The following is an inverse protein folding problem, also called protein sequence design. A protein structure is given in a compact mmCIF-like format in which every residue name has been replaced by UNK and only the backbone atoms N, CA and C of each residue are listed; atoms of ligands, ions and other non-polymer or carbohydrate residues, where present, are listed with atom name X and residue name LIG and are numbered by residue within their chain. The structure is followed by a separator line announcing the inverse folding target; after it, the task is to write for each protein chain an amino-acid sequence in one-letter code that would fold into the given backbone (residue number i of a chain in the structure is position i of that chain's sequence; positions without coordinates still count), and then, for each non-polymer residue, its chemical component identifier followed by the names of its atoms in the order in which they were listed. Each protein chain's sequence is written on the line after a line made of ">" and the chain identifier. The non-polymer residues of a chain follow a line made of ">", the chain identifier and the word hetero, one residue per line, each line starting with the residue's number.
data_IF_637458166029
#
_entry.id   IF_637458166029
#
_cell.length_a   1.000
_cell.length_b   1.000
_cell.length_c   1.000
_cell.angle_alpha   90.00
_cell.angle_beta   90.00
_cell.angle_gamma   90.00
#
_symmetry.space_group_name_H-M   'P 1'
#
loop_
_entity.id
_entity.type
_entity.pdbx_description
1 polymer ?
#
# COMPACT_ATOMS: atom_id res chain seq x y z
N UNK A 1 -23.67 16.41 -2.99
CA UNK A 1 -24.57 17.41 -3.33
C UNK A 1 -26.32 17.44 -2.82
N UNK A 2 -26.78 18.04 -2.48
CA UNK A 2 -27.97 17.83 -0.96
C UNK A 2 -28.91 17.66 -2.20
N UNK A 3 -29.45 16.40 -1.64
CA UNK A 3 -30.83 15.59 -2.64
C UNK A 3 -31.76 16.31 -2.47
N UNK A 4 -32.31 17.43 -1.68
CA UNK A 4 -33.35 18.13 -1.42
C UNK A 4 -33.05 19.25 -2.72
N UNK A 5 -32.19 19.37 -3.59
CA UNK A 5 -32.18 20.70 -4.64
C UNK A 5 -32.26 19.85 -5.52
N UNK A 6 -32.63 18.30 -5.90
CA UNK A 6 -33.09 17.84 -6.96
C UNK A 6 -34.55 17.49 -6.83
N UNK A 7 -34.95 17.31 -5.63
CA UNK A 7 -36.55 17.16 -5.43
C UNK A 7 -37.17 18.58 -5.50
N UNK A 8 -36.64 20.07 -5.56
CA UNK A 8 -36.97 21.11 -5.73
C UNK A 8 -37.10 21.58 -6.95
N UNK A 9 -36.22 20.77 -8.06
CA UNK A 9 -36.31 21.25 -9.61
C UNK A 9 -37.48 20.22 -10.25
N UNK A 10 -38.10 19.43 -9.48
CA UNK A 10 -38.89 18.02 -10.11
C UNK A 10 -39.81 18.96 -9.49
N UNK A 11 -40.42 19.17 -8.82
CA UNK A 11 -41.83 20.24 -8.16
C UNK A 11 -41.80 21.07 -8.98
N UNK A 12 -41.02 22.10 -9.69
CA UNK A 12 -41.07 23.17 -9.82
C UNK A 12 -41.33 22.42 -11.57
N UNK A 13 -41.03 21.75 -11.96
CA UNK A 13 -41.47 21.57 -13.37
C UNK A 13 -42.64 20.62 -13.45
N UNK A 14 -43.39 20.22 -12.81
CA UNK A 14 -44.36 19.86 -12.38
C UNK A 14 -45.63 20.75 -12.43
N UNK A 15 -45.09 21.65 -11.68
CA UNK A 15 -46.03 22.75 -11.10
C UNK A 15 -46.35 23.77 -12.47
N UNK A 16 -45.00 23.71 -13.39
CA UNK A 16 -45.14 24.53 -14.26
C UNK A 16 -46.09 23.73 -15.71
N UNK A 17 -45.91 22.20 -15.58
CA UNK A 17 -46.33 21.75 -16.43
C UNK A 17 -47.81 21.79 -16.19
N UNK A 18 -48.28 21.87 -15.07
CA UNK A 18 -50.01 21.66 -14.80
C UNK A 18 -50.63 23.49 -14.86
N UNK A 19 -49.21 23.92 -15.05
CA UNK A 19 -49.66 25.44 -15.01
C UNK A 19 -50.49 25.77 -16.36
N UNK A 20 -49.25 25.51 -17.20
CA UNK A 20 -49.62 25.27 -19.10
C UNK A 20 -50.76 24.15 -19.04
N UNK A 21 -51.16 23.49 -18.80
CA UNK A 21 -52.00 22.33 -18.68
C UNK A 21 -53.64 22.95 -18.43
N UNK A 22 -53.42 23.74 -17.02
CA UNK A 22 -54.50 24.80 -16.74
C UNK A 22 -54.58 25.90 -17.57
N UNK A 23 -53.68 26.54 -18.14
CA UNK A 23 -53.96 27.26 -19.13
C UNK A 23 -54.57 26.99 -20.54
N UNK A 24 -54.41 25.99 -21.04
CA UNK A 24 -54.78 25.53 -22.26
C UNK A 24 -56.16 24.91 -21.89
N UNK A 25 -56.30 24.46 -20.83
CA UNK A 25 -57.95 24.01 -20.51
C UNK A 25 -58.73 25.05 -20.16
N UNK A 26 -58.26 25.95 -19.93
CA UNK A 26 -59.65 27.14 -19.35
C UNK A 26 -59.80 28.05 -21.52
N UNK A 27 -58.86 27.83 -22.21
CA UNK A 27 -59.58 28.17 -23.50
C UNK A 27 -60.09 27.12 -24.44
N UNK A 28 -61.31 26.38 -23.73
CA UNK A 28 -61.70 25.65 -24.21
C UNK A 28 -63.34 24.99 -23.79
N UNK A 29 -63.87 26.46 -22.87
CA UNK A 29 -65.00 25.92 -22.72
C UNK A 29 -65.88 27.53 -22.63
N UNK A 30 -66.22 27.94 -24.12
CA UNK A 30 -67.05 28.81 -24.68
C UNK A 30 -68.11 27.95 -25.68
N UNK A 31 -69.01 27.41 -25.23
CA UNK A 31 -70.18 27.84 -26.14
C UNK A 31 -70.65 28.41 -27.26
N UNK A 32 -70.33 28.04 -28.45
CA UNK A 32 -71.01 28.94 -29.70
C UNK A 32 -72.64 29.52 -29.60
N UNK A 33 -72.97 30.31 -29.28
CA UNK A 33 -74.12 30.73 -29.70
C UNK A 33 -74.45 31.16 -31.12
N UNK A 34 -75.23 30.36 -31.57
CA UNK A 34 -75.31 30.21 -32.66
C UNK A 34 -76.56 31.54 -33.12
N UNK A 35 -75.60 32.69 -33.41
CA UNK A 35 -76.64 33.84 -34.32
C UNK A 35 -76.78 33.98 -35.66
N UNK A 36 -77.66 33.01 -36.24
CA UNK A 36 -77.54 33.30 -38.04
C UNK A 36 -76.72 34.18 -38.74
N UNK A 37 -75.65 34.15 -39.16
CA UNK A 37 -75.05 34.48 -40.60
C UNK A 37 -74.82 33.81 -41.50
N UNK A 38 -74.65 33.59 -42.79
CA UNK A 38 -74.63 32.04 -43.68
C UNK A 38 -73.82 32.59 -43.97
N UNK A 39 -72.30 32.28 -43.55
CA UNK A 39 -70.80 32.37 -44.20
C UNK A 39 -70.53 31.06 -44.12
N UNK A 40 -70.40 30.44 -45.28
CA UNK A 40 -69.99 29.29 -45.45
C UNK A 40 -68.83 28.01 -44.76
N UNK A 41 -69.19 26.45 -44.95
CA UNK A 41 -68.83 25.75 -44.33
C UNK A 41 -67.21 25.78 -44.51
N UNK A 42 -67.18 26.16 -45.54
CA UNK A 42 -65.78 26.28 -45.90
C UNK A 42 -64.28 27.24 -45.63
N UNK A 43 -64.72 28.32 -44.92
CA UNK A 43 -63.85 29.07 -44.08
C UNK A 43 -63.11 28.76 -42.78
N UNK A 44 -64.17 27.89 -41.87
CA UNK A 44 -63.99 27.32 -41.00
C UNK A 44 -63.10 25.96 -41.02
N UNK A 45 -63.32 25.06 -42.15
CA UNK A 45 -62.54 24.20 -42.68
C UNK A 45 -60.62 24.51 -42.76
N UNK A 46 -60.83 25.88 -43.53
CA UNK A 46 -59.23 26.30 -43.95
C UNK A 46 -58.41 27.39 -43.06
N UNK A 47 -59.45 27.59 -41.63
CA UNK A 47 -58.69 27.96 -40.67
C UNK A 47 -58.26 26.90 -39.43
N UNK A 48 -59.02 25.34 -39.65
CA UNK A 48 -58.22 24.59 -39.34
C UNK A 48 -57.38 23.79 -39.99
N UNK A 49 -57.30 23.65 -41.52
CA UNK A 49 -56.00 23.07 -41.68
C UNK A 49 -55.17 24.05 -42.06
N UNK A 50 -55.04 25.26 -41.90
CA UNK A 50 -53.89 26.07 -41.61
C UNK A 50 -53.38 25.46 -39.83
N UNK A 51 -54.44 25.48 -38.89
CA UNK A 51 -53.88 25.15 -37.67
C UNK A 51 -53.05 23.25 -37.64
N UNK A 52 -53.56 22.53 -38.25
CA UNK A 52 -53.58 21.10 -38.18
C UNK A 52 -51.84 20.97 -38.86
N UNK A 53 -52.21 22.39 -40.50
CA UNK A 53 -50.26 22.26 -40.78
C UNK A 53 -49.00 22.77 -40.00
N UNK A 54 -49.44 23.71 -38.75
CA UNK A 54 -49.13 24.65 -37.97
C UNK A 54 -48.33 23.58 -37.11
N UNK A 55 -49.17 22.72 -36.34
CA UNK A 55 -49.09 21.70 -35.62
C UNK A 55 -48.09 20.47 -36.03
N UNK A 56 -48.60 20.10 -37.11
CA UNK A 56 -47.53 19.62 -38.05
C UNK A 56 -46.08 20.12 -37.62
N UNK A 57 -45.81 20.76 -37.94
CA UNK A 57 -44.55 21.38 -38.06
C UNK A 57 -43.79 21.69 -37.09
N UNK A 58 -44.48 22.27 -35.92
CA UNK A 58 -44.67 22.17 -34.33
C UNK A 58 -43.47 20.90 -33.59
N UNK A 59 -44.72 19.66 -34.28
CA UNK A 59 -44.18 18.73 -33.69
C UNK A 59 -42.67 17.87 -34.44
N UNK A 60 -42.84 18.27 -36.18
CA UNK A 60 -41.67 17.82 -36.65
C UNK A 60 -40.27 18.56 -36.27
N UNK A 61 -40.20 19.78 -35.82
CA UNK A 61 -39.43 20.68 -34.87
C UNK A 61 -38.96 20.43 -33.96
N UNK A 62 -39.84 20.06 -33.33
CA UNK A 62 -39.92 19.39 -31.21
C UNK A 62 -39.02 18.07 -31.87
N UNK A 63 -39.39 17.22 -32.52
CA UNK A 63 -38.72 15.56 -32.90
C UNK A 63 -36.78 15.98 -33.39
N UNK A 64 -36.99 16.99 -34.12
CA UNK A 64 -35.99 16.99 -34.80
C UNK A 64 -34.82 17.73 -33.11
N UNK A 65 -35.29 18.49 -32.50
CA UNK A 65 -34.48 19.06 -31.29
C UNK A 65 -34.52 17.94 -30.43
N UNK A 66 -35.35 16.81 -30.15
CA UNK A 66 -35.32 15.86 -29.24
C UNK A 66 -33.89 14.49 -30.09
N UNK A 67 -34.23 15.06 -30.85
CA UNK A 67 -33.28 13.72 -31.66
C UNK A 67 -31.53 14.57 -31.53
N UNK A 68 -31.40 15.84 -31.69
CA UNK A 68 -30.68 16.43 -31.87
C UNK A 68 -29.99 16.21 -29.86
N UNK A 69 -30.58 17.21 -29.57
CA UNK A 69 -30.43 16.89 -27.90
C UNK A 69 -30.22 15.28 -27.47
N UNK A 70 -30.47 13.85 -27.92
CA UNK A 70 -30.37 12.74 -27.49
C UNK A 70 -28.86 12.42 -28.31
N UNK A 71 -28.76 12.87 -29.29
CA UNK A 71 -27.16 12.68 -29.91
C UNK A 71 -26.16 13.55 -29.30
N UNK A 72 -26.32 14.41 -28.60
CA UNK A 72 -25.61 15.47 -28.05
C UNK A 72 -25.38 14.81 -26.40
N UNK A 73 -26.13 14.23 -26.18
CA UNK A 73 -25.89 13.54 -24.95
C UNK A 73 -25.33 12.29 -24.92
N UNK A 74 -25.54 11.72 -26.28
CA UNK A 74 -24.51 9.89 -26.67
C UNK A 74 -23.11 10.45 -26.50
N UNK A 75 -23.13 11.72 -27.41
CA UNK A 75 -21.64 12.20 -27.65
C UNK A 75 -20.92 12.27 -26.38
N UNK A 76 -21.86 13.25 -25.62
CA UNK A 76 -21.08 13.73 -23.92
C UNK A 76 -20.72 12.77 -23.31
N UNK A 77 -21.95 11.70 -23.31
CA UNK A 77 -21.34 10.20 -22.60
C UNK A 77 -20.18 9.18 -22.76
N UNK A 78 -20.60 8.92 -24.04
CA UNK A 78 -19.10 8.87 -24.26
C UNK A 78 -17.98 9.69 -24.19
N UNK A 79 -17.82 10.50 -24.53
CA UNK A 79 -16.64 11.47 -23.82
C UNK A 79 -16.47 11.32 -22.39
N UNK A 80 -17.36 11.22 -21.56
CA UNK A 80 -17.00 11.31 -20.35
C UNK A 80 -16.57 9.73 -19.88
N UNK A 81 -17.11 8.51 -20.51
CA UNK A 81 -16.73 7.30 -20.51
C UNK A 81 -15.32 7.00 -20.87
N UNK A 82 -15.05 7.52 -21.92
CA UNK A 82 -13.49 7.61 -22.54
C UNK A 82 -12.00 8.35 -21.32
N UNK A 83 -12.73 9.21 -20.90
CA UNK A 83 -11.90 10.49 -19.72
C UNK A 83 -11.87 9.35 -18.33
N UNK A 84 -13.18 9.05 -18.24
CA UNK A 84 -13.22 7.98 -16.90
C UNK A 84 -12.44 6.76 -16.81
N UNK A 85 -12.16 6.45 -18.16
CA UNK A 85 -11.13 5.05 -18.68
C UNK A 85 -9.89 5.81 -18.35
N UNK A 86 -9.45 6.51 -19.44
CA UNK A 86 -8.05 7.22 -18.96
C UNK A 86 -7.62 7.58 -17.50
N UNK A 87 -8.19 8.16 -17.30
CA UNK A 87 -8.27 8.89 -15.67
C UNK A 87 -8.19 7.46 -14.87
N UNK A 88 -8.61 6.46 -15.10
CA UNK A 88 -8.59 5.05 -14.16
C UNK A 88 -7.31 4.31 -14.06
N UNK A 89 -7.12 3.86 -15.60
CA UNK A 89 -5.77 3.29 -16.29
C UNK A 89 -4.38 3.97 -15.74
N UNK A 90 -4.42 5.79 -15.87
CA UNK A 90 -3.14 6.46 -15.37
C UNK A 90 -2.95 6.12 -13.97
N UNK A 91 -3.93 6.42 -13.43
CA UNK A 91 -4.13 6.15 -11.74
C UNK A 91 -3.59 4.39 -11.13
N UNK A 92 -4.30 3.99 -12.13
CA UNK A 92 -3.88 2.26 -11.77
C UNK A 92 -1.60 2.22 -12.13
N UNK A 93 -1.81 2.38 -13.22
CA UNK A 93 -0.29 2.14 -13.31
C UNK A 93 0.66 3.37 -12.43
N UNK A 94 0.13 4.54 -12.01
CA UNK A 94 0.68 5.28 -10.73
C UNK A 94 1.38 4.56 -9.70
N UNK A 95 -0.26 4.33 -9.69
CA UNK A 95 -0.11 3.63 -7.76
C UNK A 95 0.44 2.11 -7.81
N UNK A 96 0.17 1.27 -9.39
CA UNK A 96 0.76 0.31 -9.13
C UNK A 96 2.38 0.72 -8.84
N UNK A 97 3.23 0.88 -9.77
CA UNK A 97 4.77 1.50 -9.11
C UNK A 97 5.28 1.99 -7.90
N UNK A 98 3.90 2.92 -7.63
CA UNK A 98 4.62 3.01 -6.24
C UNK A 98 4.46 2.17 -5.52
N UNK A 99 3.59 1.29 -5.39
CA UNK A 99 3.01 -0.12 -4.44
C UNK A 99 4.45 -0.66 -4.73
N UNK A 100 4.52 -1.38 -5.71
CA UNK A 100 6.43 -1.90 -5.83
C UNK A 100 7.58 -1.04 -4.81
N UNK A 101 7.34 -0.10 -4.73
CA UNK A 101 8.58 0.41 -4.33
C UNK A 101 7.95 0.80 -2.68
N UNK A 102 7.19 0.81 -2.60
CA UNK A 102 6.81 0.36 -0.88
C UNK A 102 7.15 -1.11 -0.59
N UNK A 103 6.57 -2.06 -1.07
CA UNK A 103 6.88 -3.32 -1.10
C UNK A 103 8.37 -3.85 -0.56
N UNK A 104 9.42 -3.18 -1.53
CA UNK A 104 10.59 -3.18 -1.72
C UNK A 104 11.35 -2.21 -0.33
N UNK A 105 10.66 -1.27 0.26
CA UNK A 105 11.55 -0.57 1.13
C UNK A 105 10.51 -1.15 2.48
N UNK A 106 9.30 -2.14 2.34
CA UNK A 106 8.88 -2.92 3.30
C UNK A 106 9.97 -3.99 3.48
N UNK A 107 10.20 -5.06 2.54
CA UNK A 107 11.26 -5.77 2.39
C UNK A 107 12.34 -5.20 3.65
N UNK A 108 12.63 -3.94 3.16
CA UNK A 108 14.26 -3.66 3.19
C UNK A 108 13.96 -3.02 5.06
N UNK A 109 13.24 -3.12 5.90
CA UNK A 109 12.47 -2.33 7.14
C UNK A 109 12.43 -3.67 8.16
N UNK A 110 11.58 -5.07 7.31
CA UNK A 110 11.27 -6.08 8.03
C UNK A 110 12.90 -6.88 8.16
N UNK A 111 13.86 -6.72 7.30
CA UNK A 111 15.20 -7.46 7.36
C UNK A 111 15.99 -6.61 8.45
N UNK A 112 15.89 -4.95 8.21
CA UNK A 112 16.72 -4.47 9.33
C UNK A 112 16.14 -4.95 10.48
N UNK A 113 14.68 -5.15 11.17
CA UNK A 113 14.37 -5.13 12.40
C UNK A 113 14.73 -6.55 12.73
N UNK A 114 14.85 -7.92 11.75
CA UNK A 114 15.84 -9.06 12.52
C UNK A 114 16.44 -9.13 12.29
N UNK A 115 17.59 -8.54 11.95
CA UNK A 115 18.93 -8.16 12.05
C UNK A 115 19.38 -7.35 13.18
N UNK A 116 18.31 -6.43 13.68
CA UNK A 116 18.13 -5.54 15.31
C UNK A 116 18.19 -6.60 15.91
N UNK A 117 17.57 -7.45 15.99
CA UNK A 117 16.79 -8.13 17.04
C UNK A 117 18.36 -9.31 17.04
N UNK A 118 18.51 -9.71 16.49
CA UNK A 118 20.16 -10.80 16.79
C UNK A 118 21.37 -9.97 17.32
N UNK A 119 21.30 -8.73 16.83
CA UNK A 119 22.37 -8.01 17.58
C UNK A 119 22.05 -7.53 18.66
N UNK A 120 20.70 -7.42 19.19
CA UNK A 120 20.44 -7.17 20.55
C UNK A 120 20.43 -8.41 21.07
N UNK A 121 20.67 -9.80 20.89
CA UNK A 121 20.55 -10.77 21.61
C UNK A 121 22.41 -10.71 21.57
N UNK A 122 22.93 -11.10 20.62
CA UNK A 122 24.30 -10.69 20.71
C UNK A 122 24.95 -10.01 21.53
N UNK A 123 24.67 -8.68 21.91
CA UNK A 123 24.83 -7.70 22.68
C UNK A 123 24.80 -8.01 24.14
N UNK A 124 23.53 -8.60 24.46
CA UNK A 124 23.20 -8.88 25.75
C UNK A 124 23.43 -10.69 26.05
N UNK A 125 24.04 -10.88 25.20
CA UNK A 125 25.48 -11.64 25.75
C UNK A 125 26.41 -11.80 26.10
N UNK A 126 26.83 -10.54 25.50
CA UNK A 126 28.49 -9.86 25.53
C UNK A 126 28.72 -9.32 26.51
N UNK A 127 27.09 -8.57 27.04
CA UNK A 127 27.03 -7.69 28.76
C UNK A 127 27.49 -8.62 29.58
N UNK A 128 26.48 -10.16 29.59
CA UNK A 128 26.55 -11.04 30.73
C UNK A 128 28.42 -11.22 30.52
N UNK A 129 28.81 -11.87 29.69
CA UNK A 129 30.23 -12.45 29.86
C UNK A 129 30.86 -11.74 30.41
N UNK A 130 30.75 -10.02 29.85
CA UNK A 130 31.52 -8.98 31.22
C UNK A 130 31.31 -8.88 32.16
N UNK A 131 29.98 -8.74 32.35
CA UNK A 131 29.78 -8.82 33.72
C UNK A 131 30.57 -10.11 34.54
N UNK A 132 30.45 -11.26 34.23
CA UNK A 132 30.94 -12.40 34.38
C UNK A 132 32.63 -11.83 34.45
N UNK A 133 33.39 -11.58 33.38
CA UNK A 133 35.02 -11.49 33.82
C UNK A 133 35.12 -10.66 34.78
N UNK A 134 33.99 -9.47 35.11
CA UNK A 134 34.27 -7.87 36.10
C UNK A 134 33.82 -9.09 37.37
N UNK A 135 33.44 -9.84 37.70
CA UNK A 135 32.84 -10.54 38.55
C UNK A 135 34.51 -11.47 39.17
N UNK A 136 34.85 -11.78 38.41
CA UNK A 136 35.99 -12.84 38.87
C UNK A 136 37.46 -11.98 38.74
N UNK A 137 37.66 -11.34 37.86
CA UNK A 137 38.72 -9.88 38.37
C UNK A 137 38.44 -9.09 39.75
N UNK A 138 37.21 -8.99 40.17
CA UNK A 138 37.02 -8.59 41.49
C UNK A 138 37.17 -9.86 42.92
N UNK A 139 37.06 -10.81 42.37
CA UNK A 139 37.24 -11.76 43.43
C UNK A 139 39.58 -11.95 43.32
N UNK A 140 39.44 -11.73 42.06
CA UNK A 140 40.93 -11.78 42.23
C UNK A 140 42.00 -10.33 42.79
N UNK A 141 41.01 -9.51 42.51
CA UNK A 141 41.78 -8.07 43.41
C UNK A 141 41.68 -7.93 44.91
N UNK A 142 40.79 -8.89 45.39
CA UNK A 142 39.96 -9.36 46.53
C UNK A 142 41.82 -10.21 47.86
N UNK A 143 42.22 -11.51 46.70
CA UNK A 143 42.18 -11.90 46.82
C UNK A 143 44.41 -11.54 47.44
N UNK A 144 44.50 -10.71 45.86
CA UNK A 144 45.45 -9.76 45.89
C UNK A 144 45.72 -8.99 47.17
N UNK A 145 44.24 -8.16 47.41
CA UNK A 145 44.54 -7.51 48.51
C UNK A 145 44.90 -7.99 50.02
N UNK A 146 44.47 -8.97 50.45
CA UNK A 146 44.32 -10.23 51.39
C UNK A 146 45.77 -11.06 50.97
N UNK A 147 46.48 -11.07 50.45
CA UNK A 147 48.18 -10.94 50.18
C UNK A 147 48.86 -10.22 50.48
N UNK A 148 48.59 -8.96 49.78
CA UNK A 148 49.57 -7.54 50.65
C UNK A 148 49.28 -7.02 52.24
N UNK A 149 47.99 -7.80 52.52
CA UNK A 149 47.80 -7.95 54.24
C UNK A 149 48.56 -8.67 54.92
N UNK A 150 49.02 -9.87 54.41
CA UNK A 150 49.75 -11.18 54.78
C UNK A 150 51.11 -10.27 54.63
N UNK A 151 51.63 -9.75 53.67
CA UNK A 151 53.16 -9.23 53.44
C UNK A 151 53.19 -8.12 54.17
N UNK A 152 51.91 -7.60 54.17
CA UNK A 152 52.58 -6.20 55.42
C UNK A 152 52.98 -6.71 57.12
N UNK A 153 52.03 -7.38 57.30
CA UNK A 153 52.22 -8.57 58.76
C UNK A 153 53.28 -8.81 58.71
N UNK A 154 53.95 -9.80 58.34
CA UNK A 154 55.29 -10.15 58.03
C UNK A 154 56.29 -8.87 57.82
N UNK A 155 56.45 -8.38 57.06
CA UNK A 155 57.32 -7.29 57.15
C UNK A 155 57.52 -6.05 58.49
N UNK A 156 56.26 -6.02 59.05
CA UNK A 156 55.75 -5.70 60.29
C UNK A 156 56.52 -6.25 61.56
N UNK A 157 56.84 -8.08 61.30
CA UNK A 157 57.65 -8.51 62.00
C UNK A 157 59.15 -8.21 62.05
N UNK A 158 59.42 -8.37 60.50
CA UNK A 158 61.16 -8.61 60.21
C UNK A 158 61.29 -6.74 60.63
N UNK A 159 60.69 -5.70 60.54
CA UNK A 159 61.06 -4.41 61.17
C UNK A 159 60.95 -4.76 62.94
N UNK A 160 60.47 -5.27 63.69
CA UNK A 160 60.25 -5.56 65.43
C UNK A 160 61.66 -6.16 65.71
N UNK A 161 61.72 -7.58 64.75
CA UNK A 161 63.22 -8.21 64.64
C UNK A 161 64.35 -7.34 64.46
N UNK A 162 64.36 -6.59 63.72
CA UNK A 162 65.78 -5.88 63.40
C UNK A 162 65.68 -4.58 64.62
N UNK A 163 64.43 -3.79 64.44
CA UNK A 163 64.56 -3.14 66.04
C UNK A 163 65.43 -3.70 67.23
N UNK A 164 64.91 -4.85 67.74
CA UNK A 164 65.32 -6.14 68.64
C UNK A 164 66.60 -5.93 68.91
N UNK A 165 67.23 -5.91 67.82
CA UNK A 165 68.68 -6.85 67.14
C UNK A 165 69.54 -5.27 67.27
N UNK A 166 69.15 -4.37 66.63
CA UNK A 166 69.48 -3.35 67.36
C UNK A 166 70.14 -2.69 68.54
N UNK A 167 69.24 -3.30 69.57
CA UNK A 167 69.01 -2.96 70.79
C UNK A 167 70.01 -3.68 71.55
N UNK A 168 69.94 -4.98 71.02
CA UNK A 168 70.94 -5.78 71.04
C UNK A 168 72.32 -5.81 70.81
N UNK A 169 72.62 -5.43 69.70
CA UNK A 169 73.29 -4.49 69.48
C UNK A 169 74.27 -3.87 69.91
N UNK A 170 73.48 -2.79 70.39
CA UNK A 170 73.62 -1.31 71.06
C UNK A 170 74.31 -1.65 72.37
N UNK A 171 73.51 -2.98 73.27
CA UNK A 171 73.79 -2.96 74.79
C UNK A 171 75.18 -3.78 74.23
N UNK A 172 75.80 -4.68 73.91
CA UNK A 172 76.88 -5.48 73.06
C UNK A 172 78.07 -4.13 72.81
N UNK A 173 78.19 -3.34 72.01
CA UNK A 173 79.17 -2.10 71.40
C UNK A 173 79.27 -1.60 73.29
N UNK A 174 78.55 -1.21 73.76
CA UNK A 174 78.45 -0.44 75.65
C UNK A 174 78.99 -1.76 76.03
N UNK A 175 78.81 -3.21 76.20
CA UNK A 175 79.71 -3.82 77.27
C UNK A 175 81.29 -3.87 76.73
N UNK A 176 81.36 -4.70 75.43
CA UNK A 176 82.80 -4.18 74.87
C UNK A 176 83.52 -3.13 75.08
N UNK A 177 82.98 -1.67 75.13
CA UNK A 177 83.43 -0.61 75.39
C UNK A 177 84.14 -0.71 76.98
N UNK A 178 83.35 -1.05 77.23
CA UNK A 178 83.40 -1.45 79.23
C UNK A 178 84.32 -2.68 79.83
N UNK A 179 84.51 -3.57 78.51
CA UNK A 179 85.40 -4.52 78.91
C UNK A 179 87.21 -3.93 78.57
N UNK A 180 87.55 -2.78 77.65
CA UNK A 180 88.36 -1.92 77.44
C UNK A 180 89.31 -2.99 76.28
N UNK A 181 90.44 -3.35 76.56
CA UNK A 181 91.12 -3.99 75.17
C UNK A 181 90.98 -5.13 75.14
N UNK A 182 90.42 -5.90 75.89
CA UNK A 182 89.84 -7.15 75.73
C UNK A 182 88.59 -7.48 74.63
N UNK A 183 87.76 -5.77 75.08
CA UNK A 183 86.55 -6.18 73.98
C UNK A 183 86.59 -5.83 72.73
N UNK A 184 88.08 -5.51 72.23
CA UNK A 184 87.99 -4.34 71.16
C UNK A 184 87.45 -5.50 69.95
N UNK A 185 87.69 -6.54 69.35
CA UNK A 185 86.89 -7.55 68.91
C UNK A 185 85.61 -7.41 68.78
N UNK A 186 84.94 -7.56 70.13
CA UNK A 186 83.25 -7.78 70.43
C UNK A 186 82.65 -6.40 69.58
N UNK A 187 83.33 -5.32 70.06
CA UNK A 187 83.16 -4.09 69.46
C UNK A 187 82.62 -3.85 67.66
N UNK A 188 83.80 -4.56 67.11
CA UNK A 188 83.70 -4.22 65.56
C UNK A 188 82.33 -5.44 65.02
N UNK A 189 82.33 -6.96 66.21
CA UNK A 189 81.28 -7.73 66.10
C UNK A 189 79.25 -6.68 66.35
N UNK A 190 79.88 -6.14 67.11
CA UNK A 190 78.53 -5.39 68.01
C UNK A 190 78.31 -4.27 66.56
N UNK A 191 78.87 -3.79 66.24
CA UNK A 191 78.52 -2.20 65.15
C UNK A 191 77.81 -2.85 64.17
N UNK A 192 78.75 -4.19 63.66
CA UNK A 192 78.62 -4.94 61.55
C UNK A 192 76.87 -5.23 62.53
N UNK A 193 76.41 -6.19 63.60
CA UNK A 193 75.63 -6.44 63.43
C UNK A 193 74.44 -5.39 63.77
N UNK A 194 74.85 -4.11 64.25
CA UNK A 194 74.42 -3.07 64.51
C UNK A 194 73.52 -2.05 63.07
N UNK A 195 74.45 -2.43 62.22
CA UNK A 195 74.65 -1.84 60.93
C UNK A 195 73.89 -3.16 59.69
N UNK A 196 73.24 -4.18 60.02
CA UNK A 196 73.19 -5.20 59.24
C UNK A 196 71.26 -4.76 60.18
N UNK A 197 71.11 -4.64 61.43
CA UNK A 197 69.86 -4.48 61.78
C UNK A 197 69.39 -2.94 61.17
N UNK A 198 70.20 -2.06 61.21
CA UNK A 198 69.44 -0.36 60.40
C UNK A 198 69.43 -0.71 58.87
N UNK A 199 69.99 -1.80 58.30
CA UNK A 199 69.72 -1.79 56.32
C UNK A 199 68.58 -2.75 56.58
N UNK A 200 68.40 -3.75 57.83
CA UNK A 200 67.06 -4.45 57.43
C UNK A 200 66.08 -3.59 57.58
N UNK A 201 65.90 -2.99 59.08
CA UNK A 201 64.73 -1.96 58.94
C UNK A 201 64.63 -1.07 57.81
N UNK A 202 65.36 -0.12 57.19
CA UNK A 202 65.54 0.11 56.03
C UNK A 202 64.83 -0.06 54.67
N UNK A 203 65.31 -1.68 54.52
CA UNK A 203 64.48 -2.50 53.48
C UNK A 203 63.02 -2.72 54.04
N UNK A 204 62.91 -3.11 54.88
CA UNK A 204 61.55 -3.07 55.77
C UNK A 204 60.40 -2.15 55.75
N UNK A 205 61.12 -0.97 55.68
CA UNK A 205 60.45 0.58 55.67
C UNK A 205 59.94 0.41 54.19
N UNK A 206 61.00 0.15 52.98
CA UNK A 206 60.79 0.46 51.77
C UNK A 206 59.67 -0.54 51.33
N UNK A 207 59.55 -1.81 51.82
CA UNK A 207 58.47 -2.65 51.36
C UNK A 207 57.66 -2.16 51.93
N UNK A 208 56.87 -1.72 53.15
CA UNK A 208 55.80 -1.62 53.49
C UNK A 208 55.71 -0.53 52.58
N UNK A 209 55.74 0.43 52.18
CA UNK A 209 55.81 1.51 51.33
C UNK A 209 55.37 1.42 50.14
N UNK A 210 56.12 -0.02 49.34
CA UNK A 210 55.53 -0.44 47.94
C UNK A 210 54.06 -1.07 48.42
N UNK A 211 53.81 -1.94 49.66
CA UNK A 211 52.99 -2.65 49.79
C UNK A 211 51.58 -1.41 49.65
N UNK A 212 51.61 -0.29 50.33
CA UNK A 212 50.76 0.33 50.93
C UNK A 212 50.41 1.20 48.92
N UNK A 213 51.35 1.28 48.39
CA UNK A 213 51.25 1.96 46.82
C UNK A 213 50.27 0.53 45.85
N UNK A 214 50.83 -0.71 46.68
CA UNK A 214 49.71 -1.62 45.55
C UNK A 214 48.69 -1.90 45.84
N UNK A 215 48.32 -2.00 47.48
CA UNK A 215 46.65 -1.61 48.16
C UNK A 215 45.68 -0.66 47.20
N UNK A 216 46.66 0.65 47.33
CA UNK A 216 46.04 2.25 46.72
C UNK A 216 45.43 1.15 45.29
N UNK A 217 46.14 0.78 44.35
CA UNK A 217 46.22 0.75 43.10
C UNK A 217 45.09 -1.12 42.95
N UNK A 218 45.08 -1.40 43.68
CA UNK A 218 44.13 -2.82 44.18
C UNK A 218 42.83 -1.94 44.49
N UNK A 219 42.75 -1.12 45.25
CA UNK A 219 41.21 0.27 46.22
C UNK A 219 40.79 0.87 44.30
N UNK A 220 42.03 0.73 43.40
CA UNK A 220 41.30 2.02 42.54
C UNK A 220 40.81 0.36 41.47
N UNK A 221 41.42 -0.29 41.20
CA UNK A 221 40.93 -1.22 40.39
C UNK A 221 39.80 -1.86 40.77
N UNK A 222 39.09 -1.77 42.18
CA UNK A 222 37.89 -2.15 42.34
C UNK A 222 36.66 -1.13 42.24
N UNK A 223 37.40 0.25 42.40
CA UNK A 223 36.31 0.96 41.70
C UNK A 223 36.50 1.36 40.20
N UNK A 224 36.81 0.92 39.54
CA UNK A 224 37.15 0.43 37.80
C UNK A 224 36.06 -0.69 37.64
N UNK A 225 36.22 -1.52 38.28
CA UNK A 225 35.30 -2.38 37.85
C UNK A 225 33.94 -2.49 38.37
N UNK A 226 33.79 -1.67 39.29
CA UNK A 226 32.21 -1.10 40.12
C UNK A 226 31.25 -0.17 38.75
N UNK A 227 32.54 0.56 38.05
CA UNK A 227 32.30 1.32 36.72
C UNK A 227 31.39 0.43 36.14
N UNK A 228 32.55 -0.61 35.33
CA UNK A 228 32.18 -1.34 34.21
C UNK A 228 30.81 -2.51 34.60
N UNK A 229 30.67 -2.62 35.71
CA UNK A 229 29.58 -3.19 35.98
C UNK A 229 28.10 -2.25 36.11
N UNK A 230 28.18 -1.23 36.04
CA UNK A 230 27.45 -0.26 36.08
C UNK A 230 27.06 0.26 34.75
N UNK A 231 28.33 0.71 34.26
CA UNK A 231 27.73 0.47 32.29
C UNK A 231 27.47 -0.40 31.59
N UNK A 232 27.85 -1.48 32.09
CA UNK A 232 26.64 -2.74 31.35
C UNK A 232 25.29 -2.74 31.81
N UNK A 233 25.30 -2.13 32.94
CA UNK A 233 23.63 -2.10 33.44
C UNK A 233 22.78 -1.29 32.68
N UNK A 234 23.37 -0.41 32.33
CA UNK A 234 22.76 0.93 30.84
C UNK A 234 23.08 0.32 29.45
N UNK A 235 23.71 -0.82 29.54
CA UNK A 235 24.04 -1.41 27.93
C UNK A 235 22.72 -2.52 27.52
N UNK A 236 22.49 -3.12 29.13
CA UNK A 236 21.24 -3.77 28.84
C UNK A 236 19.89 -2.81 28.76
N UNK A 237 19.93 -2.16 29.38
CA UNK A 237 18.78 -1.01 29.66
C UNK A 237 18.38 -0.50 28.40
N UNK A 238 19.55 -0.32 27.10
CA UNK A 238 19.24 0.09 25.83
C UNK A 238 19.35 -0.65 25.07
N UNK A 239 19.88 -1.93 25.12
CA UNK A 239 19.04 -3.46 24.87
C UNK A 239 17.68 -3.69 24.69
N UNK A 240 17.37 -3.53 25.63
CA UNK A 240 16.04 -3.67 26.13
C UNK A 240 14.89 -3.00 25.11
N UNK A 241 15.41 -1.46 25.17
CA UNK A 241 14.58 -0.42 24.52
C UNK A 241 14.58 -0.78 23.04
N UNK A 242 16.00 -1.30 22.52
CA UNK A 242 16.22 -1.64 21.11
C UNK A 242 15.31 -2.43 20.72
N UNK A 243 15.06 -3.97 21.64
CA UNK A 243 14.60 -4.84 21.18
C UNK A 243 12.92 -4.65 21.40
N UNK A 244 12.33 -3.51 22.12
CA UNK A 244 11.26 -2.94 21.92
C UNK A 244 11.00 -2.04 20.77
N UNK A 245 11.62 -1.59 20.31
CA UNK A 245 11.73 -0.93 19.00
C UNK A 245 11.61 -1.79 17.84
N UNK A 246 12.37 -3.28 17.60
CA UNK A 246 12.54 -4.11 16.74
C UNK A 246 11.20 -4.60 16.67
N UNK A 247 10.22 -4.97 17.73
CA UNK A 247 9.02 -5.62 17.65
C UNK A 247 8.04 -4.88 17.60
N UNK A 248 8.09 -3.04 17.41
CA UNK A 248 7.29 -2.35 16.62
C UNK A 248 7.35 -2.38 15.61
N UNK A 249 8.64 -2.37 15.21
CA UNK A 249 9.04 -2.08 13.45
C UNK A 249 8.40 -3.28 12.94
N UNK A 250 8.52 -4.45 13.45
CA UNK A 250 8.03 -6.12 12.49
C UNK A 250 6.41 -6.00 12.90
N UNK A 251 5.67 -5.51 13.88
CA UNK A 251 4.23 -4.91 13.53
C UNK A 251 3.48 -3.98 12.85
N UNK A 252 4.57 -2.96 12.75
CA UNK A 252 4.12 -1.93 11.57
C UNK A 252 4.52 -2.36 10.27
N UNK A 253 5.70 -3.21 9.90
CA UNK A 253 5.71 -3.80 8.77
C UNK A 253 4.54 -5.20 7.97
N UNK A 254 3.88 -5.69 9.29
CA UNK A 254 2.75 -6.47 8.96
C UNK A 254 1.51 -5.78 8.68
N UNK A 255 1.65 -4.59 9.37
CA UNK A 255 0.65 -3.72 9.09
C UNK A 255 0.91 -3.28 7.82
N UNK A 256 1.61 -2.85 7.08
CA UNK A 256 1.85 -2.15 5.95
C UNK A 256 1.93 -3.36 4.43
N UNK A 257 2.26 -4.47 5.33
CA UNK A 257 1.85 -5.52 4.52
C UNK A 257 0.58 -5.69 3.71
N UNK A 258 -0.23 -5.98 4.45
CA UNK A 258 -1.54 -5.88 4.32
C UNK A 258 -2.10 -4.77 4.12
N UNK A 259 -1.64 -3.62 4.36
CA UNK A 259 -2.60 -2.54 3.67
C UNK A 259 -1.87 -2.52 2.09
N UNK A 260 -1.00 -2.91 1.77
CA UNK A 260 -0.37 -2.98 0.23
C UNK A 260 -1.48 -4.15 -0.64
N UNK A 261 -1.71 -5.19 0.06
CA UNK A 261 -2.25 -6.61 -0.91
C UNK A 261 -3.31 -5.66 -0.86
N UNK A 262 -4.45 -5.14 -0.06
CA UNK A 262 -5.55 -4.64 0.18
C UNK A 262 -5.37 -3.28 -1.12
N UNK A 263 -4.51 -2.53 -1.31
CA UNK A 263 -4.73 -1.79 -2.07
C UNK A 263 -4.48 -2.10 -3.46
N UNK A 264 -3.67 -3.34 -3.13
CA UNK A 264 -3.36 -3.75 -5.14
C UNK A 264 -4.70 -4.84 -5.74
N UNK A 265 -5.44 -5.10 -4.16
CA UNK A 265 -6.70 -5.77 -4.76
C UNK A 265 -7.62 -4.82 -5.20
N UNK A 266 -7.62 -3.58 -4.64
CA UNK A 266 -8.51 -2.23 -5.11
C UNK A 266 -8.10 -1.62 -6.56
N UNK A 267 -6.92 -1.84 -6.43
CA UNK A 267 -6.48 -1.20 -8.02
C UNK A 267 -7.13 -2.39 -9.49
N UNK A 268 -6.59 -4.08 -8.71
CA UNK A 268 -7.56 -4.82 -9.74
C UNK A 268 -8.84 -4.58 -9.86
N UNK A 269 -9.62 -4.41 -8.82
CA UNK A 269 -11.13 -3.63 -8.81
C UNK A 269 -11.78 -2.30 -9.75
N UNK A 270 -10.66 -1.79 -9.73
CA UNK A 270 -10.57 -0.74 -10.59
C UNK A 270 -10.03 -0.77 -11.81
N UNK A 271 -9.31 -1.65 -12.23
CA UNK A 271 -9.40 -1.89 -13.71
C UNK A 271 -10.53 -3.03 -14.45
N UNK A 272 -10.79 -3.62 -13.65
CA UNK A 272 -12.18 -4.77 -13.81
C UNK A 272 -13.17 -3.01 -13.96
N UNK A 273 -13.66 -2.76 -13.40
CA UNK A 273 -14.90 -1.15 -13.39
C UNK A 273 -14.40 -0.63 -14.71
N UNK A 274 -12.88 -0.12 -15.27
CA UNK A 274 -12.54 0.33 -16.71
C UNK A 274 -12.68 -0.69 -18.11
N UNK A 275 -13.64 -2.13 -17.57
CA UNK A 275 -12.76 -3.14 -18.52
C UNK A 275 -15.15 -3.36 -18.74
N UNK A 276 -15.54 -3.53 -17.58
CA UNK A 276 -17.15 -3.39 -17.71
C UNK A 276 -17.56 -1.97 -18.40
N UNK A 277 -17.03 -0.80 -18.16
CA UNK A 277 -16.83 0.14 -18.58
C UNK A 277 -17.12 0.17 -20.39
N UNK A 278 -15.67 -0.76 -20.87
CA UNK A 278 -15.88 -0.90 -22.14
C UNK A 278 -16.72 -2.10 -22.88
N UNK A 279 -17.48 -2.91 -22.00
CA UNK A 279 -18.11 -4.07 -22.44
C UNK A 279 -19.63 -2.94 -22.52
N UNK A 280 -20.17 -2.46 -21.65
CA UNK A 280 -21.35 -1.59 -22.00
C UNK A 280 -21.14 -0.98 -23.65
N UNK A 281 -19.80 -0.63 -24.70
CA UNK A 281 -20.00 -0.27 -25.55
C UNK A 281 -20.22 -0.97 -26.79
N UNK A 282 -20.70 -2.63 -26.43
CA UNK A 282 -20.77 -3.87 -26.71
C UNK A 282 -21.89 -4.41 -26.01
N UNK A 283 -23.13 -3.55 -25.49
CA UNK A 283 -24.31 -4.10 -25.21
C UNK A 283 -24.91 -4.52 -25.89
N UNK A 284 -25.30 -5.73 -26.49
CA UNK A 284 -25.65 -6.70 -27.77
C UNK A 284 -26.74 -7.17 -27.04
N UNK A 285 -27.99 -6.14 -27.31
CA UNK A 285 -29.29 -6.32 -26.95
C UNK A 285 -30.11 -7.64 -27.86
N UNK A 286 -30.81 -8.42 -27.14
CA UNK A 286 -30.95 -9.95 -27.90
C UNK A 286 -32.36 -9.09 -29.09
N UNK A 287 -32.15 -9.79 -29.65
CA UNK A 287 -32.77 -8.88 -30.96
C UNK A 287 -33.20 -10.82 -32.12
N UNK A 288 -34.49 -10.97 -31.81
CA UNK A 288 -35.00 -12.31 -32.99
C UNK A 288 -35.85 -11.84 -34.18
N UNK A 289 -34.61 -12.65 -35.23
CA UNK A 289 -35.56 -11.95 -36.64
C UNK A 289 -34.43 -12.45 -37.62
N UNK A 290 -34.72 -12.63 -38.55
CA UNK A 290 -33.97 -13.78 -40.07
C UNK A 290 -33.15 -12.20 -40.12
N UNK A 291 -32.05 -13.01 -40.51
CA UNK A 291 -30.83 -12.13 -41.18
C UNK A 291 -30.16 -12.92 -42.74
N UNK A 292 -30.46 -11.84 -44.14
CA UNK A 292 -29.96 -13.00 -44.76
C UNK A 292 -28.03 -12.95 -45.41
N UNK A 293 -27.36 -13.55 -45.14
CA UNK A 293 -25.90 -13.54 -45.11
C UNK A 293 -25.75 -13.72 -46.50
N UNK A 294 -24.83 -12.39 -47.27
CA UNK A 294 -24.23 -13.14 -49.02
C UNK A 294 -22.73 -12.76 -48.47
N UNK A 295 -22.50 -14.03 -48.57
CA UNK A 295 -21.07 -14.33 -48.74
C UNK A 295 -20.24 -14.17 -50.60
N UNK A 296 -19.49 -14.01 -50.17
CA UNK A 296 -18.67 -13.38 -52.08
C UNK A 296 -18.76 -14.83 -52.73
N UNK A 297 -18.87 -15.73 -52.64
CA UNK A 297 -18.27 -17.14 -52.68
C UNK A 297 -19.62 -18.13 -53.10
N UNK A 298 -20.81 -17.87 -52.51
CA UNK A 298 -21.94 -18.69 -52.42
C UNK A 298 -23.12 -18.20 -52.29
N UNK A 299 -24.39 -18.99 -52.23
CA UNK A 299 -25.72 -18.38 -52.28
C UNK A 299 -26.03 -18.29 -50.54
N UNK A 300 -27.02 -16.93 -51.13
CA UNK A 300 -27.63 -16.23 -49.95
C UNK A 300 -27.78 -17.19 -48.28
N UNK A 301 -27.06 -17.07 -46.93
CA UNK A 301 -27.49 -18.19 -46.41
C UNK A 301 -28.85 -17.41 -45.21
N UNK A 302 -29.33 -18.22 -44.93
CA UNK A 302 -30.50 -17.12 -43.98
C UNK A 302 -30.33 -18.27 -42.80
N UNK A 303 -30.26 -16.63 -41.74
CA UNK A 303 -29.90 -17.28 -40.62
C UNK A 303 -31.17 -16.47 -39.37
N UNK A 304 -31.08 -16.79 -38.15
CA UNK A 304 -31.63 -16.03 -37.15
C UNK A 304 -30.53 -15.36 -36.23
N UNK A 305 -31.33 -14.24 -36.10
CA UNK A 305 -30.56 -13.22 -35.60
C UNK A 305 -30.72 -13.44 -33.73
N UNK A 306 -29.62 -13.50 -33.32
CA UNK A 306 -29.59 -13.69 -31.68
C UNK A 306 -29.59 -12.41 -30.88
N UNK A 307 -28.44 -11.53 -31.22
CA UNK A 307 -28.28 -10.30 -30.91
C UNK A 307 -27.68 -9.09 -31.43
N UNK A 308 -27.64 -8.01 -31.43
CA UNK A 308 -27.29 -6.59 -32.74
C UNK A 308 -27.12 -5.68 -31.31
N UNK A 309 -25.74 -5.02 -31.67
CA UNK A 309 -24.83 -3.79 -31.21
C UNK A 309 -24.69 -3.42 -32.57
N UNK A 310 -24.43 -1.95 -32.53
CA UNK A 310 -23.86 -1.00 -33.54
C UNK A 310 -23.07 -1.46 -34.13
N UNK A 311 -22.03 -2.16 -33.57
CA UNK A 311 -20.83 -2.55 -34.21
C UNK A 311 -20.23 -4.43 -34.71
N UNK A 312 -21.88 -4.67 -34.36
CA UNK A 312 -22.26 -6.41 -34.75
C UNK A 312 -23.37 -6.98 -34.59
N UNK A 313 -23.36 -8.30 -35.07
CA UNK A 313 -24.52 -9.50 -35.04
C UNK A 313 -24.23 -10.61 -34.51
N UNK A 314 -25.07 -11.18 -33.53
CA UNK A 314 -24.53 -11.99 -33.20
C UNK A 314 -26.06 -13.39 -34.33
N UNK A 315 -26.13 -14.21 -35.14
CA UNK A 315 -26.71 -14.91 -35.52
C UNK A 315 -26.65 -16.41 -35.21
N UNK A 316 -27.43 -17.06 -35.77
CA UNK A 316 -27.71 -19.09 -36.04
C UNK A 316 -27.18 -19.21 -37.43
N UNK A 317 -26.56 -20.03 -38.06
CA UNK A 317 -26.70 -20.29 -38.88
C UNK A 317 -26.47 -21.84 -39.05
N UNK A 318 -27.62 -22.46 -40.09
CA UNK A 318 -27.55 -24.16 -40.14
C UNK A 318 -25.59 -24.59 -40.13
N UNK A 319 -26.04 -25.83 -39.07
CA UNK A 319 -23.89 -26.38 -39.46
C UNK A 319 -23.45 -26.46 -40.61
N UNK A 320 -24.22 -26.87 -41.60
CA UNK A 320 -23.50 -27.04 -42.81
C UNK A 320 -23.22 -25.57 -43.88
N UNK A 321 -23.61 -24.85 -43.48
CA UNK A 321 -23.52 -23.29 -43.73
C UNK A 321 -22.01 -22.94 -44.15
N UNK A 322 -21.08 -22.64 -45.43
CA UNK A 322 -19.92 -22.31 -45.53
C UNK A 322 -20.08 -20.97 -45.46
N UNK A 323 -19.65 -20.36 -44.10
CA UNK A 323 -19.25 -19.38 -43.44
C UNK A 323 -18.16 -19.32 -42.42
N UNK A 324 -16.92 -19.13 -42.51
CA UNK A 324 -15.51 -18.86 -42.18
C UNK A 324 -14.80 -17.81 -41.18
N UNK A 325 -14.62 -18.01 -39.61
CA UNK A 325 -14.16 -16.65 -39.84
C UNK A 325 -12.96 -16.40 -40.35
N UNK A 326 -13.01 -14.89 -40.34
CA UNK A 326 -12.37 -14.26 -41.50
C UNK A 326 -12.68 -13.60 -42.48
N UNK A 327 -14.11 -14.15 -42.70
CA UNK A 327 -14.67 -14.02 -44.41
C UNK A 327 -15.32 -12.88 -44.40
N UNK A 328 -15.63 -12.23 -45.21
CA UNK A 328 -16.32 -10.77 -45.70
C UNK A 328 -17.71 -11.45 -45.75
N UNK A 329 -18.51 -10.70 -45.37
CA UNK A 329 -20.14 -11.12 -45.61
C UNK A 329 -21.24 -9.79 -45.27
N UNK A 330 -21.99 -9.56 -46.51
CA UNK A 330 -23.20 -8.27 -47.16
C UNK A 330 -24.18 -9.17 -45.78
N UNK A 331 -24.34 -8.48 -44.45
CA UNK A 331 -25.81 -8.84 -43.80
C UNK A 331 -26.73 -8.34 -44.24
N UNK A 332 -27.53 -8.31 -44.21
CA UNK A 332 -28.90 -7.59 -44.98
C UNK A 332 -29.64 -8.02 -43.48
N UNK A 333 -30.30 -7.21 -42.58
CA UNK A 333 -31.02 -6.95 -41.60
C UNK A 333 -32.34 -6.98 -41.89
N UNK A 334 -33.87 -7.64 -41.57
CA UNK A 334 -34.69 -7.19 -41.88
C UNK A 334 -35.42 -7.86 -40.75
N UNK A 335 -35.47 -6.42 -39.91
CA UNK A 335 -36.45 -7.04 -38.19
C UNK A 335 -37.02 -6.42 -37.78
N UNK A 336 -38.83 -6.12 -37.78
CA UNK A 336 -39.87 -5.27 -37.40
C UNK A 336 -39.76 -4.01 -38.87
N UNK A 337 -39.70 -3.06 -38.37
CA UNK A 337 -39.03 -1.68 -39.21
C UNK A 337 -37.73 -1.31 -39.76
N UNK A 338 -36.93 -2.52 -38.74
CA UNK A 338 -35.06 -2.03 -39.37
C UNK A 338 -35.29 -2.99 -40.74
N UNK A 339 -34.66 -2.26 -41.79
CA UNK A 339 -34.12 -2.78 -42.80
C UNK A 339 -32.86 -2.47 -43.64
N UNK A 340 -31.87 -3.06 -42.86
CA UNK A 340 -30.28 -2.11 -43.47
C UNK A 340 -29.65 -3.56 -44.29
N UNK A 341 -28.26 -2.79 -44.73
CA UNK A 341 -27.26 -3.65 -45.32
C UNK A 341 -25.96 -3.62 -44.64
N UNK A 342 -25.07 -4.13 -44.00
CA UNK A 342 -23.96 -4.38 -43.36
C UNK A 342 -22.85 -4.99 -43.81
N UNK A 343 -22.17 -4.35 -44.22
CA UNK A 343 -20.72 -5.20 -44.48
C UNK A 343 -20.03 -5.46 -43.33
N UNK A 344 -19.73 -6.76 -43.18
CA UNK A 344 -19.61 -7.49 -41.60
C UNK A 344 -18.22 -8.72 -42.10
N UNK A 345 -17.25 -8.32 -40.75
CA UNK A 345 -16.17 -9.83 -40.86
C UNK A 345 -16.68 -10.45 -39.90
N UNK A 346 -16.37 -12.18 -40.51
CA UNK A 346 -16.95 -13.09 -39.60
C UNK A 346 -15.63 -13.11 -38.26
N UNK A 347 -16.06 -12.86 -37.31
CA UNK A 347 -15.15 -12.55 -35.65
C UNK A 347 -15.21 -13.89 -35.20
N UNK A 348 -16.14 -14.04 -35.07
CA UNK A 348 -16.62 -15.61 -34.31
C UNK A 348 -17.30 -17.05 -34.90
N UNK A 349 -16.76 -18.03 -34.97
CA UNK A 349 -18.18 -19.07 -35.46
C UNK A 349 -17.91 -20.41 -34.05
N UNK A 350 -19.01 -20.74 -33.50
CA UNK A 350 -19.24 -21.84 -32.50
C UNK A 350 -20.44 -22.51 -32.99
N UNK A 351 -20.01 -24.02 -33.19
CA UNK A 351 -20.53 -25.01 -33.42
C UNK A 351 -21.52 -25.58 -32.18
N UNK A 352 -23.37 -25.59 -32.10
CA UNK A 352 -23.75 -26.09 -31.31
C UNK A 352 -25.00 -26.60 -32.06
N UNK A 353 -24.55 -28.22 -32.41
CA UNK A 353 -25.13 -29.02 -32.50
C UNK A 353 -26.08 -29.09 -33.61
N UNK A 354 -27.10 -29.04 -34.12
CA UNK A 354 -27.48 -28.64 -35.75
C UNK A 354 -27.61 -27.28 -36.29
N UNK A 355 -27.06 -26.59 -35.45
CA UNK A 355 -26.99 -24.62 -35.69
C UNK A 355 -25.26 -24.85 -35.34
N UNK A 356 -24.84 -23.14 -35.69
CA UNK A 356 -23.38 -22.61 -35.71
C UNK A 356 -23.98 -21.24 -35.57
N UNK A 357 -23.67 -20.57 -34.37
CA UNK A 357 -23.27 -19.70 -33.75
C UNK A 357 -22.22 -18.62 -34.16
N UNK A 358 -22.72 -17.63 -34.92
CA UNK A 358 -21.77 -16.94 -36.13
C UNK A 358 -21.87 -15.19 -35.07
N UNK A 359 -20.50 -14.48 -35.11
CA UNK A 359 -20.21 -13.23 -34.49
C UNK A 359 -20.08 -12.23 -35.37
N UNK A 360 -20.53 -11.58 -36.07
CA UNK A 360 -20.12 -10.71 -37.26
C UNK A 360 -20.03 -9.26 -36.78
N UNK A 361 -18.97 -9.04 -37.12
CA UNK A 361 -18.33 -7.97 -36.48
C UNK A 361 -18.32 -6.46 -38.12
N UNK A 362 -19.08 -5.59 -37.40
CA UNK A 362 -19.69 -5.06 -38.87
C UNK A 362 -17.83 -3.59 -39.48
N UNK A 363 -18.13 -3.96 -40.80
CA UNK A 363 -16.99 -3.30 -41.37
C UNK A 363 -17.12 -1.94 -42.01
N UNK A 364 -16.62 -0.55 -41.66
CA UNK A 364 -17.20 0.22 -42.57
C UNK A 364 -18.56 1.10 -43.00
N UNK A 365 -19.42 0.71 -41.90
CA UNK A 365 -20.81 0.95 -42.16
C UNK A 365 -21.26 2.26 -42.13
N UNK A 366 -21.64 3.07 -43.49
CA UNK A 366 -22.55 4.23 -43.68
C UNK A 366 -22.99 4.81 -42.33
N UNK A 367 -23.10 6.43 -42.29
CA UNK A 367 -23.11 6.71 -40.90
C UNK A 367 -24.81 6.55 -41.22
N UNK A 368 -25.59 6.28 -42.29
CA UNK A 368 -27.16 6.42 -41.93
C UNK A 368 -27.64 5.08 -41.67
N UNK A 369 -26.85 3.78 -41.89
CA UNK A 369 -27.12 2.68 -41.69
C UNK A 369 -26.85 2.65 -40.06
N UNK A 370 -25.60 2.63 -39.71
CA UNK A 370 -25.64 3.21 -38.08
C UNK A 370 -26.30 3.98 -37.10
N UNK A 371 -27.37 4.83 -37.68
CA UNK A 371 -27.92 5.92 -37.48
C UNK A 371 -29.78 4.74 -36.97
N UNK A 372 -29.90 3.94 -37.88
CA UNK A 372 -31.21 3.44 -38.15
C UNK A 372 -30.33 2.13 -37.10
N UNK A 373 -29.79 1.44 -37.39
CA UNK A 373 -29.27 0.49 -36.38
C UNK A 373 -29.71 0.90 -34.91
N UNK A 374 -28.45 2.04 -34.65
CA UNK A 374 -29.07 3.20 -33.01
C UNK A 374 -30.52 3.42 -32.81
N UNK A 375 -31.32 3.62 -33.50
CA UNK A 375 -32.45 4.00 -33.11
C UNK A 375 -33.61 2.83 -32.92
N UNK A 376 -33.58 1.86 -33.92
CA UNK A 376 -34.10 0.65 -33.61
C UNK A 376 -33.33 -0.11 -31.80
N UNK A 377 -32.19 0.10 -31.98
CA UNK A 377 -31.45 -0.43 -30.66
C UNK A 377 -32.07 0.08 -29.38
N UNK A 378 -32.21 1.66 -29.48
CA UNK A 378 -32.82 2.58 -28.67
C UNK A 378 -34.20 2.03 -28.38
N UNK A 379 -35.04 2.04 -29.49
CA UNK A 379 -36.67 1.43 -28.89
C UNK A 379 -36.28 0.12 -28.30
N UNK A 380 -36.17 -0.62 -28.74
CA UNK A 380 -36.38 -2.02 -27.82
C UNK A 380 -35.60 -1.92 -26.52
N UNK A 381 -34.28 -1.29 -26.49
CA UNK A 381 -33.73 -1.04 -24.82
C UNK A 381 -34.36 -0.45 -23.96
N UNK A 382 -35.61 0.81 -24.52
CA UNK A 382 -37.03 1.52 -23.34
C UNK A 382 -37.84 0.85 -23.54
N UNK A 383 -37.99 -0.60 -24.33
CA UNK A 383 -39.13 -1.01 -23.86
C UNK A 383 -38.71 -2.32 -22.98
N UNK A 384 -37.79 -3.03 -22.44
CA UNK A 384 -37.22 -3.84 -21.43
C UNK A 384 -37.03 -3.33 -20.45
#
# INVERSE_FOLDING_TARGET
>A
MPTWLVLLGTLIAMVCSALVAFRLGRRTLAQPRLAGDGREPGEHAGALDERDTEIVRLHAELATQAENSQAYQRELNQRLRRRAREAIDDTAEVIGGKLEDVVVQVGAARDAAAATHERVTLTSHAANVLVQRAHGAGEAATALNDSLHQVAGIAGVISGIASQTRLLALNATIEAVRAGAAGSGFAVVADEVKSLADTTAHSTEQITSTIAALEADVAQMGQTLRAIISDVGDIEDAMRQLGGIADRQHDIVGRLHRSVEATMAQIGDLSDVAERLERRRHDRLKVEGAVRLQTSAGPPITADMADLSADGLGCHVPAGARVVVGDLVRAEIAVDELSVAADARVARRIERGETAEIGLQFQGVPDHVRHEINRFLTRIGAGA
#
